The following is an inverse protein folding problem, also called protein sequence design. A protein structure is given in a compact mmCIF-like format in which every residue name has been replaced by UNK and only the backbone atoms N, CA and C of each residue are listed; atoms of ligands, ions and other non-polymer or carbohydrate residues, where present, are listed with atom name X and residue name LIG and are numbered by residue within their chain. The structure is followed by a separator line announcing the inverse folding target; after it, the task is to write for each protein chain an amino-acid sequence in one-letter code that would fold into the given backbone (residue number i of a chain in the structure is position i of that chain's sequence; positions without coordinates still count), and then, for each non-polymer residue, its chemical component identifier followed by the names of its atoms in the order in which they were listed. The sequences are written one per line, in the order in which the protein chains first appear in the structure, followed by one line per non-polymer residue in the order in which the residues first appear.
data_IF_952984586466
#
_entry.id   IF_952984586466
#
_cell.length_a   1.000
_cell.length_b   1.000
_cell.length_c   1.000
_cell.angle_alpha   90.00
_cell.angle_beta   90.00
_cell.angle_gamma   90.00
#
_symmetry.space_group_name_H-M   'P 1'
#
loop_
_entity.id
_entity.type
_entity.pdbx_description
1 polymer ?
#
# COMPACT_ATOMS: atom_id res chain seq x y z
N UNK A 1 18.79 -9.54 -4.40
CA UNK A 1 17.80 -9.93 -4.48
C UNK A 1 16.32 -8.72 -3.97
N UNK A 2 15.21 -8.76 -4.34
CA UNK A 2 14.88 -6.99 -3.93
C UNK A 2 13.99 -7.27 -2.49
N UNK A 3 14.10 -5.81 -1.81
CA UNK A 3 13.75 -5.95 -0.55
C UNK A 3 12.50 -5.30 -0.37
N UNK A 4 11.77 -5.90 0.57
CA UNK A 4 10.26 -5.83 0.62
C UNK A 4 9.97 -5.29 1.81
N UNK A 5 9.08 -4.30 1.91
CA UNK A 5 8.16 -4.09 3.59
C UNK A 5 6.97 -4.33 3.55
N UNK A 6 6.66 -5.57 4.77
CA UNK A 6 5.10 -5.79 4.76
C UNK A 6 5.01 -4.29 5.56
N UNK A 7 3.56 -3.51 5.06
CA UNK A 7 2.70 -3.06 5.95
C UNK A 7 1.41 -3.47 6.46
N UNK A 8 0.84 -3.10 7.48
CA UNK A 8 -0.72 -3.62 7.89
C UNK A 8 -0.90 -2.04 8.51
N UNK A 9 -1.87 -2.23 8.02
CA UNK A 9 -3.26 -0.94 8.87
C UNK A 9 -4.20 -1.44 9.61
N UNK A 10 -4.30 -0.13 10.56
CA UNK A 10 -5.71 -0.02 10.76
C UNK A 10 -6.79 -0.46 10.57
N UNK A 11 -7.17 -0.73 8.89
CA UNK A 11 -8.46 -1.16 8.38
C UNK A 11 -8.17 -3.03 8.22
N UNK A 12 -7.12 -3.40 8.76
CA UNK A 12 -6.46 -4.72 8.43
C UNK A 12 -6.30 -5.33 7.02
N UNK A 13 -5.79 -4.04 5.95
CA UNK A 13 -5.41 -4.06 4.86
C UNK A 13 -3.78 -4.12 4.92
N UNK A 14 -3.42 -4.96 4.25
CA UNK A 14 -1.80 -5.31 4.23
C UNK A 14 -1.49 -4.98 2.64
N UNK A 15 0.23 -4.58 3.11
CA UNK A 15 0.35 -4.01 1.42
C UNK A 15 1.91 -4.67 1.56
N UNK A 16 2.41 -5.07 0.49
CA UNK A 16 4.09 -5.06 0.44
C UNK A 16 4.88 -4.38 -0.62
N UNK A 17 5.25 -3.39 -0.09
CA UNK A 17 5.68 -2.09 -1.08
C UNK A 17 7.62 -2.50 -1.25
N UNK A 18 7.95 -1.72 -2.66
CA UNK A 18 9.25 -2.24 -2.44
C UNK A 18 9.98 -1.66 -1.95
N UNK A 19 11.24 -1.86 -1.03
CA UNK A 19 12.29 -0.47 -0.24
C UNK A 19 13.44 -0.40 -0.91
N UNK A 20 13.87 -1.50 -1.55
CA UNK A 20 15.20 -1.29 -2.29
C UNK A 20 14.77 -2.46 -3.55
N UNK A 21 15.07 -2.18 -4.92
CA UNK A 21 14.94 -2.79 -6.04
C UNK A 21 16.47 -3.08 -6.46
N UNK A 22 16.58 -4.45 -6.74
CA UNK A 22 18.07 -5.20 -7.25
C UNK A 22 18.42 -4.57 -8.38
N UNK A 23 19.58 -4.82 -8.52
CA UNK A 23 20.05 -3.88 -9.73
C UNK A 23 19.61 -5.11 -11.17
N UNK A 24 19.60 -6.61 -11.08
CA UNK A 24 18.95 -7.40 -11.60
C UNK A 24 17.92 -6.99 -12.00
N UNK A 25 16.86 -6.48 -11.12
CA UNK A 25 15.54 -6.00 -11.82
C UNK A 25 15.63 -4.83 -12.42
N UNK A 26 16.73 -3.76 -12.33
CA UNK A 26 16.55 -2.71 -13.24
C UNK A 26 17.16 -2.98 -14.66
N UNK A 27 17.63 -4.09 -14.56
CA UNK A 27 18.19 -4.70 -16.18
C UNK A 27 17.62 -5.41 -16.71
N UNK A 28 16.58 -6.60 -16.10
CA UNK A 28 16.19 -7.55 -16.71
C UNK A 28 14.52 -7.35 -16.62
N UNK A 29 14.21 -6.60 -15.40
CA UNK A 29 12.16 -5.75 -15.56
C UNK A 29 11.77 -7.52 -14.77
N UNK A 30 12.85 -8.52 -14.16
CA UNK A 30 12.49 -9.86 -13.95
C UNK A 30 12.19 -9.55 -12.08
N UNK A 31 10.55 -9.55 -11.70
CA UNK A 31 10.32 -10.03 -10.35
C UNK A 31 11.38 -11.15 -9.82
N UNK A 32 12.04 -10.35 -9.04
CA UNK A 32 13.20 -11.70 -8.05
C UNK A 32 12.19 -11.93 -6.83
N UNK A 33 12.65 -13.43 -6.04
CA UNK A 33 11.88 -13.75 -5.08
C UNK A 33 11.45 -12.48 -4.21
N UNK A 34 10.77 -12.29 -3.34
CA UNK A 34 10.08 -11.21 -2.09
C UNK A 34 11.27 -11.79 -1.24
N UNK A 35 11.86 -10.69 -0.88
CA UNK A 35 12.19 -11.07 0.45
C UNK A 35 11.74 -9.56 1.47
N UNK A 36 11.38 -10.34 2.55
CA UNK A 36 10.67 -9.27 3.44
C UNK A 36 11.30 -8.56 4.63
N UNK A 37 12.12 -7.48 4.65
CA UNK A 37 13.20 -7.00 5.45
C UNK A 37 12.30 -5.70 6.41
N UNK A 38 11.29 -5.81 6.53
CA UNK A 38 10.66 -5.00 7.61
C UNK A 38 9.31 -5.21 7.47
N UNK A 39 8.82 -4.99 9.02
CA UNK A 39 6.97 -5.59 9.09
C UNK A 39 7.16 -4.25 9.95
N UNK A 40 6.32 -2.90 8.70
CA UNK A 40 5.81 -1.82 9.75
C UNK A 40 4.34 -1.81 10.19
N UNK A 41 3.57 -1.44 11.66
CA UNK A 41 2.89 -1.27 11.91
C UNK A 41 2.09 -0.21 11.60
N UNK A 42 1.06 0.48 10.86
CA UNK A 42 1.07 2.25 10.85
C UNK A 42 -0.39 2.14 11.18
N UNK A 43 -0.73 1.93 12.88
CA UNK A 43 -1.76 1.31 13.29
C UNK A 43 -2.97 2.42 13.37
N UNK A 44 -2.33 4.00 12.47
CA UNK A 44 -3.11 4.67 12.62
C UNK A 44 -4.00 5.39 11.09
N UNK A 45 -2.92 4.70 10.29
CA UNK A 45 -3.68 4.57 8.64
C UNK A 45 -4.41 3.74 8.16
N UNK A 46 -4.78 4.03 6.93
CA UNK A 46 -6.48 3.28 6.77
C UNK A 46 -5.79 3.14 5.06
N UNK A 47 -6.27 2.16 4.50
CA UNK A 47 -6.48 2.56 2.91
C UNK A 47 -7.13 3.44 2.08
N UNK A 48 -6.57 3.84 0.67
CA UNK A 48 -6.82 4.79 0.15
C UNK A 48 -8.77 4.29 0.10
N UNK A 49 -8.86 3.21 -0.25
CA UNK A 49 -10.31 2.45 0.06
C UNK A 49 -11.29 3.25 1.15
N UNK A 50 -10.38 2.79 2.38
CA UNK A 50 -11.15 2.72 3.50
C UNK A 50 -11.47 4.94 3.45
N UNK A 51 -10.46 5.11 2.95
CA UNK A 51 -10.29 6.96 3.09
C UNK A 51 -11.07 7.49 2.20
N UNK A 52 -11.37 6.44 0.91
CA UNK A 52 -12.77 7.30 0.23
C UNK A 52 -13.96 6.65 0.65
N UNK A 53 -14.12 5.68 1.31
CA UNK A 53 -15.43 5.57 1.81
C UNK A 53 -15.90 6.13 2.83
N UNK A 54 -15.15 7.00 3.86
CA UNK A 54 -14.97 7.38 4.94
C UNK A 54 -15.36 8.89 4.29
N UNK A 55 -14.85 9.36 3.94
CA UNK A 55 -14.81 11.10 2.72
C UNK A 55 -16.71 11.04 2.50
N UNK A 56 -17.32 11.58 3.17
CA UNK A 56 -19.17 11.94 2.94
C UNK A 56 -19.22 12.60 1.40
N UNK A 57 -19.19 11.79 0.26
CA UNK A 57 -19.37 12.06 -0.77
C UNK A 57 -19.39 13.56 -0.97
N UNK A 58 -18.16 14.12 -1.49
CA UNK A 58 -18.02 15.68 -1.87
C UNK A 58 -18.98 16.44 -2.99
N UNK A 59 -19.78 15.32 -4.00
CA UNK A 59 -20.59 15.45 -4.75
C UNK A 59 -21.68 16.16 -4.42
N UNK A 60 -21.77 17.54 -4.87
CA UNK A 60 -22.95 18.37 -4.67
C UNK A 60 -24.09 17.82 -5.01
N UNK A 61 -23.89 16.88 -5.98
CA UNK A 61 -25.67 16.47 -6.49
C UNK A 61 -26.27 15.58 -5.55
N UNK A 62 -25.85 14.94 -4.39
CA UNK A 62 -26.01 14.46 -3.73
C UNK A 62 -26.75 14.87 -2.62
N UNK A 63 -26.82 16.50 -2.41
CA UNK A 63 -27.63 17.36 -1.22
C UNK A 63 -29.06 18.00 -2.00
N UNK A 64 -29.57 17.43 -2.77
CA UNK A 64 -30.87 17.85 -3.62
C UNK A 64 -31.99 16.69 -3.68
N UNK A 65 -31.80 15.86 -2.88
CA UNK A 65 -32.98 14.66 -2.56
C UNK A 65 -34.03 14.95 -1.39
#
# INVERSE_FOLDING_TARGET
MCNYIYKELSCQHHYYLVESWCPKYIETERRCPPTIVSNQYWGDDICAACRERQQPSNYLWAKLS
#
